data_IF_019655369586
#
_entry.id   IF_019655369586
#
_cell.length_a   1.000
_cell.length_b   1.000
_cell.length_c   1.000
_cell.angle_alpha   90.00
_cell.angle_beta   90.00
_cell.angle_gamma   90.00
#
_symmetry.space_group_name_H-M   'P 1'
#
loop_
_entity.id
_entity.type
_entity.pdbx_description
1 polymer ?
#
# COMPACT_ATOMS: atom_id res chain seq x y z
N UNK A 1 10.05 -21.02 15.96
CA UNK A 1 9.10 -20.94 16.99
C UNK A 1 9.17 -18.91 17.04
N UNK A 2 8.20 -18.84 16.21
CA UNK A 2 7.38 -17.35 15.59
C UNK A 2 6.77 -16.84 16.89
N UNK A 3 7.43 -15.84 17.55
CA UNK A 3 7.39 -15.43 19.15
C UNK A 3 5.62 -14.79 18.56
N UNK A 4 4.13 -15.01 19.05
CA UNK A 4 2.94 -14.25 19.16
C UNK A 4 3.21 -12.72 19.26
N UNK A 5 3.57 -12.19 18.29
CA UNK A 5 3.18 -11.11 18.82
C UNK A 5 1.50 -10.24 18.86
N UNK A 6 1.42 -9.59 20.29
CA UNK A 6 0.36 -9.32 20.39
C UNK A 6 0.36 -8.13 19.69
N UNK A 7 -1.06 -8.01 18.66
CA UNK A 7 -1.24 -7.22 17.79
C UNK A 7 -1.08 -5.45 17.85
N UNK A 8 -1.62 -4.94 19.05
CA UNK A 8 -1.75 -3.46 19.64
C UNK A 8 0.04 -3.51 19.93
N UNK A 9 0.84 -4.31 20.10
CA UNK A 9 1.94 -3.78 20.46
C UNK A 9 2.55 -3.86 19.18
N UNK A 10 2.51 -4.60 18.10
CA UNK A 10 2.78 -4.19 17.01
C UNK A 10 2.46 -3.16 16.00
N UNK A 11 0.84 -2.99 16.15
CA UNK A 11 1.19 -1.63 15.94
C UNK A 11 1.53 0.00 16.08
N UNK A 12 1.62 -0.80 17.22
CA UNK A 12 2.52 0.51 18.13
C UNK A 12 3.88 1.25 17.41
N UNK A 13 4.39 -0.28 17.19
CA UNK A 13 6.19 -0.53 16.59
C UNK A 13 5.94 0.03 15.77
N UNK A 14 5.06 -0.12 14.86
CA UNK A 14 4.40 0.82 13.26
C UNK A 14 4.30 1.93 12.59
N UNK A 15 3.77 2.25 14.12
CA UNK A 15 2.83 3.54 13.88
C UNK A 15 4.14 4.91 14.44
N UNK A 16 4.85 4.29 15.34
CA UNK A 16 5.60 5.15 16.29
C UNK A 16 7.04 4.80 15.01
N UNK A 17 7.43 4.71 13.76
CA UNK A 17 8.14 4.50 13.06
C UNK A 17 8.18 5.64 11.96
N UNK A 18 8.82 6.44 12.67
CA UNK A 18 9.49 7.77 11.63
C UNK A 18 10.43 7.97 10.75
N UNK A 19 11.07 7.51 10.62
CA UNK A 19 12.15 7.34 9.94
C UNK A 19 12.38 5.67 9.06
N UNK A 20 11.31 4.90 8.52
CA UNK A 20 10.31 5.94 7.63
C UNK A 20 8.98 5.90 8.11
N UNK A 21 8.69 6.75 8.37
CA UNK A 21 7.00 7.41 8.26
C UNK A 21 6.46 6.29 7.69
N UNK A 22 5.24 5.28 8.07
CA UNK A 22 5.22 4.27 7.41
C UNK A 22 3.11 4.81 7.29
N UNK A 23 3.18 4.67 5.94
CA UNK A 23 1.26 4.70 5.84
C UNK A 23 1.22 3.37 5.09
N UNK A 24 -0.13 2.69 5.99
CA UNK A 24 -0.42 1.50 4.87
C UNK A 24 -1.37 1.82 3.61
N UNK A 25 -1.18 1.68 2.65
CA UNK A 25 -2.02 1.45 1.77
C UNK A 25 -2.73 0.69 0.68
N UNK A 26 -4.13 0.88 0.38
CA UNK A 26 -5.11 0.41 -0.50
C UNK A 26 -4.87 1.32 -1.83
N UNK A 27 -4.58 1.22 -2.96
CA UNK A 27 -4.61 1.83 -4.12
C UNK A 27 -5.64 3.22 -4.33
N UNK A 28 -6.85 2.67 -4.06
CA UNK A 28 -8.17 3.15 -4.17
C UNK A 28 -9.02 3.06 -3.13
N UNK A 29 -8.48 4.00 -1.51
CA UNK A 29 -9.01 4.10 -0.55
C UNK A 29 -9.21 5.69 -0.47
N UNK A 30 -10.81 6.16 -0.65
CA UNK A 30 -11.18 7.39 -0.54
C UNK A 30 -10.57 8.08 0.78
N UNK A 31 -10.61 7.15 2.22
CA UNK A 31 -10.48 7.63 3.07
C UNK A 31 -8.87 7.85 3.46
N UNK A 32 -8.00 6.84 2.78
CA UNK A 32 -6.67 7.09 2.96
C UNK A 32 -6.31 8.35 2.76
N UNK A 33 -6.55 8.73 1.26
CA UNK A 33 -6.23 9.49 0.14
C UNK A 33 -6.90 11.04 0.43
N UNK A 34 -7.87 10.82 1.43
CA UNK A 34 -8.44 12.29 2.14
C UNK A 34 -7.56 13.02 3.22
N UNK A 35 -6.63 11.59 4.15
CA UNK A 35 -6.04 11.74 5.17
C UNK A 35 -4.58 11.75 4.80
N UNK A 36 -4.08 11.61 3.74
CA UNK A 36 -2.66 11.75 3.35
C UNK A 36 -2.13 12.90 3.17
N UNK A 37 -2.43 13.59 2.74
CA UNK A 37 -2.03 15.21 2.93
C UNK A 37 -1.70 15.88 4.43
N UNK A 38 -2.85 15.23 4.93
CA UNK A 38 -2.56 15.77 5.97
C UNK A 38 -1.78 14.98 7.26
N UNK A 39 -1.76 13.76 7.07
CA UNK A 39 -0.54 12.73 7.52
C UNK A 39 0.76 13.25 7.16
N UNK A 40 1.38 13.70 5.75
CA UNK A 40 2.67 13.92 5.21
C UNK A 40 2.94 15.22 6.05
N UNK A 41 1.98 16.15 6.46
CA UNK A 41 2.15 17.70 6.67
C UNK A 41 2.62 17.61 8.00
N UNK A 42 1.89 16.69 8.88
CA UNK A 42 2.57 16.40 10.53
C UNK A 42 3.25 15.41 10.64
N UNK A 43 4.05 14.70 9.65
CA UNK A 43 5.26 14.08 10.03
C UNK A 43 6.33 15.04 9.38
N UNK A 44 6.11 15.83 8.46
CA UNK A 44 7.25 16.55 8.06
C UNK A 44 8.01 16.07 7.24
N UNK A 45 7.13 14.90 6.70
CA UNK A 45 8.07 14.81 5.18
C UNK A 45 8.97 15.66 3.94
N UNK A 46 9.79 15.22 4.45
CA UNK A 46 11.33 15.88 2.83
C UNK A 46 11.37 15.27 2.03
N UNK A 47 11.11 13.88 1.83
CA UNK A 47 10.81 13.28 0.76
C UNK A 47 9.79 12.33 1.14
N UNK A 48 8.68 11.80 -0.27
CA UNK A 48 7.82 10.56 -0.09
C UNK A 48 8.41 9.55 -1.16
N UNK A 49 8.76 8.23 -0.54
CA UNK A 49 8.81 7.21 -0.87
C UNK A 49 7.90 6.76 -1.84
N UNK A 50 7.26 5.81 -3.00
CA UNK A 50 6.28 5.63 -3.13
C UNK A 50 6.70 4.26 -4.05
N UNK A 51 5.23 3.10 -3.59
CA UNK A 51 5.55 1.73 -4.04
C UNK A 51 5.16 1.63 -5.59
N UNK A 52 6.08 2.10 -6.64
CA UNK A 52 5.95 2.21 -7.87
C UNK A 52 7.47 1.71 -8.46
N UNK A 53 7.20 1.45 -9.80
CA UNK A 53 8.57 0.84 -10.36
C UNK A 53 9.11 2.09 -10.52
N UNK A 54 10.46 2.11 -10.02
CA UNK A 54 11.95 2.87 -10.34
C UNK A 54 11.72 3.47 -12.12
N UNK A 55 11.14 2.18 -13.10
CA UNK A 55 11.15 3.21 -14.39
C UNK A 55 9.98 4.19 -14.74
N UNK A 56 9.18 4.54 -13.63
CA UNK A 56 7.98 5.38 -13.35
C UNK A 56 8.93 6.71 -12.95
N UNK A 57 10.00 7.17 -12.40
CA UNK A 57 10.56 8.28 -11.92
C UNK A 57 10.08 9.64 -12.52
N UNK A 58 10.95 9.48 -13.66
CA UNK A 58 10.74 10.56 -15.13
C UNK A 58 8.83 10.65 -14.99
N UNK A 59 8.17 10.17 -15.23
CA UNK A 59 7.22 10.38 -15.58
C UNK A 59 6.08 11.25 -14.12
N UNK A 60 6.88 11.15 -12.83
CA UNK A 60 5.86 11.56 -11.53
C UNK A 60 5.59 13.07 -11.74
N UNK A 61 6.57 14.03 -12.47
CA UNK A 61 6.65 15.04 -13.34
C UNK A 61 4.97 15.61 -13.73
N UNK A 62 4.89 14.33 -14.63
CA UNK A 62 3.67 14.56 -15.25
C UNK A 62 2.11 14.41 -14.65
N UNK A 63 2.46 12.93 -13.63
CA UNK A 63 1.44 12.54 -12.94
C UNK A 63 1.26 13.53 -12.01
N UNK A 64 1.65 14.50 -11.60
CA UNK A 64 1.42 15.24 -10.69
C UNK A 64 1.03 16.81 -11.21
N UNK A 65 1.49 17.34 -12.38
CA UNK A 65 0.65 18.08 -13.02
C UNK A 65 -0.64 18.64 -12.72
N UNK A 66 -1.15 19.89 -12.21
CA UNK A 66 -2.38 20.26 -12.50
C UNK A 66 -2.83 20.00 -14.24
N UNK A 67 -2.54 19.71 -14.83
CA UNK A 67 -3.18 19.13 -16.10
C UNK A 67 -3.81 18.18 -16.66
N UNK A 68 -2.84 17.22 -15.42
CA UNK A 68 -3.40 15.88 -15.31
C UNK A 68 -4.61 15.60 -14.69
N UNK A 69 -5.77 15.49 -15.10
CA UNK A 69 -6.86 15.00 -14.48
C UNK A 69 -7.41 13.98 -14.38
N UNK A 70 -7.60 13.22 -13.38
CA UNK A 70 -7.90 11.83 -13.47
C UNK A 70 -9.31 11.20 -13.35
N UNK A 71 -9.47 10.13 -14.15
CA UNK A 71 -8.58 8.67 -14.03
C UNK A 71 -7.67 8.72 -14.98
N UNK A 72 -6.22 8.47 -14.62
CA UNK A 72 -5.24 8.43 -15.16
C UNK A 72 -4.23 7.01 -15.10
N UNK A 73 -3.33 6.50 -16.15
CA UNK A 73 -2.81 5.34 -15.79
C UNK A 73 -1.16 6.10 -16.60
N UNK A 74 -0.50 5.08 -15.35
CA UNK A 74 0.92 4.95 -16.22
C UNK A 74 0.91 3.40 -16.63
N UNK A 75 1.67 3.44 -18.03
CA UNK A 75 1.39 2.05 -18.77
C UNK A 75 2.83 2.17 -19.13
N UNK A 76 3.85 0.27 -18.55
CA UNK A 76 5.12 0.34 -19.10
C UNK A 76 5.03 -0.98 -19.25
N UNK A 77 6.37 -1.33 -20.53
CA UNK A 77 6.71 -2.51 -20.27
C UNK A 77 7.67 -2.91 -20.31
N UNK A 78 8.05 -4.43 -19.33
CA UNK A 78 9.40 -4.70 -19.62
C UNK A 78 10.26 -5.54 -20.63
N UNK A 79 11.44 -5.43 -20.63
CA UNK A 79 12.47 -5.84 -21.65
C UNK A 79 11.82 -7.28 -22.19
N UNK A 80 11.31 -8.32 -21.15
CA UNK A 80 10.80 -9.92 -21.14
C UNK A 80 9.26 -9.54 -21.76
N UNK A 81 9.06 -8.46 -22.49
CA UNK A 81 7.35 -8.19 -22.81
C UNK A 81 6.27 -8.28 -22.00
N UNK A 82 6.25 -8.41 -20.46
CA UNK A 82 5.34 -8.04 -19.48
C UNK A 82 5.14 -6.32 -19.73
N UNK A 83 3.74 -6.62 -19.77
CA UNK A 83 3.05 -5.69 -19.38
C UNK A 83 2.80 -5.13 -18.27
N UNK A 84 3.18 -3.46 -17.17
CA UNK A 84 2.58 -3.48 -16.50
C UNK A 84 1.29 -1.44 -16.38
N UNK A 85 0.09 -2.17 -15.98
CA UNK A 85 -0.72 -0.71 -15.36
C UNK A 85 -0.81 -0.25 -14.21
N UNK A 86 -0.58 0.54 -13.93
CA UNK A 86 -0.99 1.30 -12.62
C UNK A 86 -2.07 2.46 -12.64
N UNK A 87 -3.34 2.23 -12.54
CA UNK A 87 -4.49 3.43 -12.20
C UNK A 87 -3.98 4.02 -11.14
N UNK A 88 -4.74 5.56 -11.69
CA UNK A 88 -4.65 6.34 -10.67
C UNK A 88 -5.99 7.19 -10.76
N UNK A 89 -6.19 7.50 -9.40
CA UNK A 89 -8.39 7.99 -9.06
C UNK A 89 -7.67 9.79 -8.17
N UNK A 90 -9.01 9.91 -8.28
CA UNK A 90 -8.94 11.29 -7.17
C UNK A 90 -8.85 10.68 -5.70
N UNK A 91 -9.54 9.34 -5.40
CA UNK A 91 -9.49 8.08 -4.62
C UNK A 91 -7.89 7.32 -4.49
N UNK A 92 -6.86 7.78 -5.01
CA UNK A 92 -5.95 7.06 -5.15
C UNK A 92 -4.50 8.52 -3.87
N UNK A 93 -4.14 7.23 -2.63
CA UNK A 93 -3.39 7.65 -1.59
C UNK A 93 -1.89 8.21 -2.00
N UNK A 94 -1.65 7.71 -3.11
CA UNK A 94 -0.08 7.53 -4.67
C UNK A 94 -0.63 9.02 -4.87
N UNK A 95 -1.23 9.03 -5.77
CA UNK A 95 -1.52 10.56 -6.71
C UNK A 95 -2.04 11.31 -5.78
N UNK A 96 -2.71 11.65 -4.22
CA UNK A 96 -2.72 12.36 -3.48
C UNK A 96 -1.11 12.86 -2.70
N UNK A 97 -0.21 11.61 -2.66
CA UNK A 97 0.92 11.53 -2.27
C UNK A 97 1.85 12.58 -2.90
N UNK A 98 1.59 12.39 -4.16
CA UNK A 98 2.55 13.06 -5.47
C UNK A 98 1.86 14.61 -5.68
N UNK A 99 0.96 14.78 -5.80
CA UNK A 99 0.28 16.09 -6.18
C UNK A 99 0.52 16.67 -4.55
N UNK A 100 0.30 16.42 -3.29
CA UNK A 100 0.87 17.04 -2.16
C UNK A 100 2.30 17.49 -2.34
N UNK A 101 3.53 16.26 -2.27
CA UNK A 101 4.87 16.75 -2.54
C UNK A 101 4.61 17.77 -4.11
N UNK A 102 4.50 17.51 -5.07
CA UNK A 102 4.76 18.51 -5.81
C UNK A 102 4.49 20.15 -5.33
N UNK A 103 3.12 20.43 -4.87
CA UNK A 103 2.87 21.50 -4.30
C UNK A 103 3.67 22.55 -3.39
N UNK A 104 4.59 21.28 -2.34
CA UNK A 104 5.27 21.54 -1.23
C UNK A 104 6.74 21.75 -2.03
N UNK A 105 7.12 21.22 -3.34
CA UNK A 105 8.67 21.23 -4.04
C UNK A 105 9.42 19.86 -3.38
N UNK A 106 8.37 18.87 -1.96
CA UNK A 106 8.85 17.94 -2.00
C UNK A 106 9.25 16.88 -2.54
N UNK A 107 10.38 15.79 -2.40
CA UNK A 107 11.12 15.10 -3.77
C UNK A 107 10.09 13.59 -3.31
N UNK A 108 9.83 13.32 -4.69
CA UNK A 108 9.03 11.62 -4.56
C UNK A 108 10.11 10.70 -4.98
N UNK A 109 10.34 9.65 -4.45
CA UNK A 109 10.74 8.83 -4.74
C UNK A 109 10.08 7.05 -5.50
N UNK A 110 10.06 6.67 -6.85
CA UNK A 110 9.32 5.59 -7.00
C UNK A 110 10.08 4.50 -6.28
N UNK A 111 10.47 3.83 -5.47
CA UNK A 111 10.94 2.45 -4.18
C UNK A 111 11.17 1.07 -4.87
N UNK A 112 9.80 1.01 -5.36
CA UNK A 112 9.76 -0.69 -5.86
C UNK A 112 10.58 -1.02 -6.95
N UNK A 113 10.46 -2.37 -7.25
CA UNK A 113 11.64 -2.87 -8.57
C UNK A 113 11.24 -2.35 -9.83
N UNK A 114 12.60 -1.98 -10.37
CA UNK A 114 11.82 -2.04 -11.83
C UNK A 114 11.25 -2.58 -12.22
N UNK A 115 10.47 -2.48 -13.35
CA UNK A 115 10.05 -3.35 -14.58
C UNK A 115 10.24 -4.52 -15.08
N UNK A 116 11.61 -4.26 -15.42
CA UNK A 116 12.73 -5.16 -16.00
C UNK A 116 13.14 -6.22 -14.95
N UNK A 117 13.12 -6.27 -13.66
CA UNK A 117 13.28 -6.96 -12.82
C UNK A 117 13.02 -8.35 -13.26
N UNK A 118 13.66 -9.58 -12.95
CA UNK A 118 13.38 -10.75 -13.54
C UNK A 118 12.53 -11.75 -12.26
N UNK A 119 12.13 -10.61 -11.21
CA UNK A 119 11.63 -11.39 -9.81
C UNK A 119 10.11 -11.27 -10.02
N UNK A 120 9.40 -10.10 -10.92
CA UNK A 120 8.35 -10.60 -11.22
C UNK A 120 7.86 -11.51 -12.68
N UNK A 121 8.47 -12.35 -12.35
CA UNK A 121 8.12 -13.37 -13.58
C UNK A 121 8.07 -14.88 -12.78
N UNK A 122 8.59 -14.83 -11.57
CA UNK A 122 8.12 -15.96 -10.50
C UNK A 122 6.67 -16.03 -9.89
N UNK A 123 6.17 -15.00 -10.56
CA UNK A 123 4.20 -14.91 -10.19
C UNK A 123 3.62 -14.92 -11.68
N UNK A 124 2.51 -16.31 -11.95
CA UNK A 124 1.65 -16.09 -12.96
C UNK A 124 1.04 -14.99 -13.42
N UNK A 125 0.46 -14.19 -14.35
CA UNK A 125 -0.26 -13.32 -15.11
C UNK A 125 -1.24 -13.11 -14.11
N UNK A 126 -1.27 -12.14 -13.64
CA UNK A 126 -2.69 -11.36 -13.00
C UNK A 126 -3.86 -12.08 -13.06
N UNK A 127 -4.34 -12.21 -14.80
CA UNK A 127 -5.54 -12.93 -15.26
C UNK A 127 -5.62 -14.41 -14.74
N UNK A 128 -4.94 -15.14 -13.73
CA UNK A 128 -4.64 -16.52 -13.76
C UNK A 128 -5.27 -16.58 -12.21
N UNK A 129 -5.41 -15.39 -11.24
CA UNK A 129 -6.29 -15.33 -9.83
C UNK A 129 -7.54 -15.39 -10.34
N UNK A 130 -7.76 -17.15 -10.38
CA UNK A 130 -9.45 -17.42 -9.75
C UNK A 130 -9.23 -17.18 -8.48
N UNK A 131 -10.53 -16.41 -7.73
CA UNK A 131 -10.33 -15.98 -6.62
C UNK A 131 -10.67 -17.36 -5.76
N UNK A 132 -9.93 -18.11 -4.96
CA UNK A 132 -9.91 -18.99 -4.23
C UNK A 132 -10.90 -18.76 -3.38
N UNK A 133 -11.68 -19.82 -2.84
CA UNK A 133 -12.39 -19.58 -1.40
C UNK A 133 -11.72 -19.56 -0.40
N UNK A 134 -11.30 -18.34 0.25
CA UNK A 134 -10.04 -18.27 1.17
C UNK A 134 -10.79 -19.03 2.38
N UNK A 135 -10.30 -19.86 3.08
CA UNK A 135 -10.74 -20.62 4.35
C UNK A 135 -10.21 -19.86 5.29
N UNK A 136 -11.77 -19.36 6.34
CA UNK A 136 -11.42 -18.44 7.26
C UNK A 136 -10.25 -18.32 8.06
N UNK A 137 -9.59 -17.82 8.47
CA UNK A 137 -8.41 -17.63 9.07
C UNK A 137 -8.26 -17.02 10.77
N UNK A 138 -7.69 -17.61 11.82
CA UNK A 138 -7.73 -17.54 12.92
C UNK A 138 -7.99 -16.21 13.49
N UNK A 139 -7.62 -14.88 12.42
CA UNK A 139 -7.39 -13.71 12.98
C UNK A 139 -8.69 -12.63 12.12
N UNK A 140 -8.45 -13.29 11.13
CA UNK A 140 -10.41 -12.93 10.36
C UNK A 140 -11.48 -13.74 11.09
N UNK A 141 -11.62 -14.96 11.99
CA UNK A 141 -12.35 -15.96 12.81
C UNK A 141 -12.39 -14.56 13.52
N UNK A 142 -11.30 -14.09 14.60
CA UNK A 142 -11.51 -12.90 16.09
C UNK A 142 -12.00 -11.52 15.18
N UNK A 143 -12.09 -11.38 14.19
CA UNK A 143 -12.91 -10.42 13.62
C UNK A 143 -14.24 -10.65 13.40
N UNK A 144 -14.18 -11.82 12.93
CA UNK A 144 -15.74 -12.03 12.47
C UNK A 144 -16.74 -13.07 13.66
N UNK A 145 -15.65 -13.40 14.41
CA UNK A 145 -16.64 -13.79 16.15
C UNK A 145 -17.03 -12.26 16.31
N UNK A 146 -16.56 -11.25 16.33
CA UNK A 146 -17.30 -9.75 16.59
C UNK A 146 -18.26 -9.09 16.20
N UNK A 147 -18.56 -10.02 14.82
CA UNK A 147 -19.88 -9.72 14.26
C UNK A 147 -19.85 -9.75 12.97
N UNK A 148 -20.77 -10.25 12.10
CA UNK A 148 -20.76 -11.38 10.65
C UNK A 148 -20.48 -10.58 9.63
N UNK A 149 -19.63 -10.98 9.04
CA UNK A 149 -19.67 -10.49 7.12
C UNK A 149 -18.04 -11.69 6.73
N UNK A 150 -18.11 -11.69 5.41
CA UNK A 150 -17.63 -12.20 4.27
C UNK A 150 -15.97 -11.44 4.33
N UNK A 151 -15.22 -12.48 3.54
CA UNK A 151 -13.60 -12.13 3.52
C UNK A 151 -12.81 -11.46 2.62
N UNK A 152 -11.71 -10.83 3.11
CA UNK A 152 -10.67 -10.53 2.86
C UNK A 152 -11.12 -8.97 2.65
N UNK A 153 -11.65 -8.27 1.19
CA UNK A 153 -12.39 -6.97 0.87
C UNK A 153 -12.54 -6.39 2.08
N UNK A 154 -13.80 -7.50 2.55
CA UNK A 154 -14.19 -6.91 3.82
C UNK A 154 -13.90 -6.05 4.82
N UNK A 155 -12.62 -6.75 5.14
CA UNK A 155 -11.88 -5.93 6.56
C UNK A 155 -11.09 -4.58 5.96
N UNK A 156 -10.42 -4.51 4.99
CA UNK A 156 -10.39 -2.95 4.57
C UNK A 156 -11.76 -1.92 4.62
N UNK A 157 -12.49 -2.24 4.16
CA UNK A 157 -13.69 -1.46 3.74
C UNK A 157 -14.33 -1.12 5.63
N UNK A 158 -14.47 -2.19 6.17
CA UNK A 158 -15.02 -2.52 7.21
C UNK A 158 -13.84 -1.48 8.51
N UNK A 159 -12.72 -1.74 8.37
CA UNK A 159 -11.72 -1.00 9.36
C UNK A 159 -11.03 -0.04 9.08
N UNK A 160 -11.19 0.47 7.88
CA UNK A 160 -10.79 1.59 7.30
C UNK A 160 -11.69 2.63 6.67
N UNK A 161 -12.25 2.30 5.62
CA UNK A 161 -13.33 3.00 4.52
C UNK A 161 -14.73 3.50 5.58
N UNK A 162 -15.30 2.49 6.33
CA UNK A 162 -16.47 2.95 6.94
C UNK A 162 -16.11 3.65 7.88
N UNK A 163 -15.25 3.54 8.85
CA UNK A 163 -15.08 4.58 10.17
C UNK A 163 -14.32 5.43 9.95
N UNK A 164 -13.14 5.73 8.48
CA UNK A 164 -12.69 6.76 8.58
C UNK A 164 -13.97 8.09 8.61
N UNK A 165 -15.22 8.13 8.25
CA UNK A 165 -15.91 9.73 8.69
C UNK A 165 -15.88 10.46 9.62
N UNK A 166 -15.27 11.47 10.37
CA UNK A 166 -15.06 12.41 11.31
C UNK A 166 -13.99 11.65 12.16
N UNK A 167 -13.29 10.38 11.65
CA UNK A 167 -11.85 10.12 12.61
C UNK A 167 -10.76 11.58 11.94
N UNK A 168 -9.57 11.33 12.72
CA UNK A 168 -8.62 11.99 12.75
C UNK A 168 -7.25 11.30 11.81
N UNK A 169 -6.76 11.97 11.02
CA UNK A 169 -5.87 10.84 9.89
C UNK A 169 -5.04 10.04 10.58
N UNK A 170 -4.83 10.39 11.85
CA UNK A 170 -3.62 9.46 12.57
C UNK A 170 -4.46 8.02 12.78
N UNK A 171 -5.75 7.89 12.82
CA UNK A 171 -6.14 6.77 12.92
C UNK A 171 -6.85 6.37 12.55
N UNK A 172 -6.77 6.91 10.64
CA UNK A 172 -6.98 6.30 9.75
C UNK A 172 -5.32 5.62 9.25
N UNK A 173 -4.81 5.83 9.39
CA UNK A 173 -3.38 5.93 9.51
C UNK A 173 -3.34 4.28 9.91
N UNK A 174 -3.63 4.76 11.35
CA UNK A 174 -3.23 3.49 12.50
C UNK A 174 -4.03 2.10 11.70
N UNK A 175 -5.07 2.55 11.29
CA UNK A 175 -5.99 1.32 10.85
C UNK A 175 -5.54 0.69 9.65
N UNK A 176 -5.32 0.91 8.77
CA UNK A 176 -4.72 0.75 7.64
C UNK A 176 -3.15 0.15 7.87
N UNK A 177 -2.19 0.45 8.92
CA UNK A 177 -1.24 0.11 9.18
C UNK A 177 -1.26 -1.46 9.94
N UNK A 178 -2.92 -1.34 10.37
CA UNK A 178 -3.24 -3.00 10.88
C UNK A 178 -3.74 -3.41 10.13
N UNK A 179 -4.73 -2.94 9.34
CA UNK A 179 -4.70 -4.10 8.04
C UNK A 179 -3.59 -4.94 7.21
N UNK A 180 -2.40 -4.11 7.16
CA UNK A 180 -1.59 -4.50 6.44
C UNK A 180 -0.74 -5.39 7.24
N UNK A 181 -0.82 -5.36 8.59
CA UNK A 181 0.13 -6.07 9.57
C UNK A 181 -0.39 -7.56 9.74
N UNK A 182 -1.86 -7.64 9.43
CA UNK A 182 -2.67 -8.15 9.75
C UNK A 182 -2.49 -9.39 8.29
N UNK A 183 -2.56 -8.81 6.96
CA UNK A 183 -2.19 -9.78 5.97
C UNK A 183 -1.20 -10.21 5.77
N UNK A 184 -0.08 -9.59 6.36
CA UNK A 184 1.52 -9.93 6.41
C UNK A 184 1.37 -11.07 7.49
N UNK A 185 0.96 -10.72 8.64
CA UNK A 185 0.56 -12.33 9.67
C UNK A 185 0.33 -13.91 8.97
N UNK A 186 -0.87 -13.36 8.26
CA UNK A 186 -1.87 -14.19 7.30
C UNK A 186 -1.19 -15.09 6.00
N UNK A 187 -0.15 -14.64 6.39
CA UNK A 187 0.91 -14.80 5.11
C UNK A 187 1.85 -15.55 5.54
N UNK A 188 2.58 -15.25 6.10
CA UNK A 188 3.16 -15.80 6.95
C UNK A 188 3.10 -17.41 7.83
N UNK A 189 1.84 -17.22 7.94
CA UNK A 189 1.05 -18.39 8.86
C UNK A 189 0.28 -19.30 7.35
N UNK A 190 0.22 -19.22 6.56
CA UNK A 190 -0.73 -19.85 5.51
C UNK A 190 -0.04 -20.09 4.47
N UNK A 191 1.73 -19.97 4.40
CA UNK A 191 1.76 -20.50 2.65
C UNK A 191 3.65 -19.74 2.69
N UNK A 192 4.12 -18.66 3.77
CA UNK A 192 4.86 -17.75 3.77
C UNK A 192 4.71 -16.67 2.64
N UNK A 193 5.20 -15.83 2.94
CA UNK A 193 5.36 -14.25 1.88
C UNK A 193 5.75 -14.43 0.48
N UNK A 194 5.21 -13.84 -0.41
CA UNK A 194 5.33 -14.39 -2.03
C UNK A 194 6.71 -14.22 -1.79
N UNK A 195 7.51 -14.91 -2.78
CA UNK A 195 9.19 -14.29 -3.11
C UNK A 195 8.93 -13.03 -3.77
N UNK A 196 8.27 -12.74 -4.74
CA UNK A 196 8.32 -11.33 -5.42
C UNK A 196 7.96 -10.17 -4.55
N UNK A 197 7.26 -10.54 -3.65
CA UNK A 197 6.68 -9.72 -2.46
C UNK A 197 8.07 -9.16 -1.45
N UNK A 198 8.86 -10.28 -0.83
CA UNK A 198 10.25 -10.38 -0.25
C UNK A 198 11.45 -9.78 -1.51
N UNK A 199 11.40 -9.76 -2.70
CA UNK A 199 12.35 -8.90 -3.34
C UNK A 199 12.10 -7.73 -3.99
N UNK A 200 10.69 -6.91 -3.69
CA UNK A 200 10.39 -5.83 -3.99
C UNK A 200 10.17 -5.45 -2.28
N UNK A 201 10.04 -5.48 -1.16
CA UNK A 201 10.51 -5.36 -0.03
C UNK A 201 11.92 -5.01 0.11
N UNK A 202 12.77 -5.75 -0.29
CA UNK A 202 14.57 -5.88 -0.44
C UNK A 202 14.34 -4.82 -1.30
N UNK A 203 14.33 -4.25 -2.24
CA UNK A 203 14.76 -3.23 -3.01
C UNK A 203 14.18 -2.24 -2.43
N UNK A 204 12.47 -1.62 -1.47
CA UNK A 204 12.36 -0.91 -0.99
C UNK A 204 13.27 -0.26 0.00
N UNK A 205 13.68 -0.91 0.72
CA UNK A 205 15.23 -0.89 1.87
C UNK A 205 16.64 -0.68 1.50
N UNK A 206 16.24 -0.77 -0.12
CA UNK A 206 17.81 -0.30 -0.52
C UNK A 206 18.14 1.21 -1.13
N UNK A 207 16.30 1.69 -1.20
CA UNK A 207 15.80 3.09 -1.40
C UNK A 207 16.07 4.28 -0.25
N UNK A 208 15.63 3.68 0.78
CA UNK A 208 15.07 4.16 1.96
C UNK A 208 16.82 4.85 3.12
#
# INVERSE_FOLDING_TARGET
MTRVQEPRAALTVLADSVAPYLLGVRHHSPALAAAVPALLDASGAEVVCIELPADFQPWLTHLGAPGTVAPVALAGAGDSGRLGFYPFADFSPELAAVRWARERGVEVVCCDLPMADPRWGDTPPADARVPAAEAPTAFAAALTAAKTGRDGDDMWDRAVEVLAPGCAPEAVRRAALGVGWALRRDAESTGGVPAVDLAREARMRETI
#
